data_IF_168555535318
#
_entry.id   IF_168555535318
#
_cell.length_a   1.000
_cell.length_b   1.000
_cell.length_c   1.000
_cell.angle_alpha   90.00
_cell.angle_beta   90.00
_cell.angle_gamma   90.00
#
_symmetry.space_group_name_H-M   'P 1'
#
loop_
_entity.id
_entity.type
_entity.pdbx_description
1 polymer ?
#
# COMPACT_ATOMS: atom_id res chain seq x y z
N UNK A 1 -2.35 -13.82 -83.73
CA UNK A 1 -2.55 -14.68 -82.68
C UNK A 1 -1.14 -14.42 -81.34
N UNK A 2 -1.58 -13.26 -80.93
CA UNK A 2 -0.37 -12.48 -79.86
C UNK A 2 -0.27 -12.74 -78.90
N UNK A 3 0.39 -13.59 -78.15
CA UNK A 3 0.32 -13.68 -76.59
C UNK A 3 0.77 -12.87 -75.80
N UNK A 4 0.14 -12.00 -74.71
CA UNK A 4 0.96 -11.37 -74.24
C UNK A 4 1.15 -11.84 -72.75
N UNK A 5 2.43 -11.78 -72.23
CA UNK A 5 3.02 -12.46 -70.99
C UNK A 5 2.84 -11.44 -69.78
N UNK A 6 2.10 -11.43 -68.82
CA UNK A 6 2.15 -10.38 -67.89
C UNK A 6 3.29 -10.87 -66.70
N UNK A 7 4.56 -10.17 -66.54
CA UNK A 7 5.33 -10.59 -65.43
C UNK A 7 5.06 -9.20 -64.34
N UNK A 8 4.40 -10.69 -63.48
CA UNK A 8 4.04 -9.81 -62.00
C UNK A 8 5.78 -9.92 -61.17
N UNK A 9 5.35 -8.47 -60.87
CA UNK A 9 7.03 -8.13 -59.78
C UNK A 9 6.38 -8.41 -58.33
N UNK A 10 6.79 -9.40 -57.87
CA UNK A 10 6.84 -9.25 -56.24
C UNK A 10 7.50 -8.53 -55.31
N UNK A 11 7.50 -6.96 -55.04
CA UNK A 11 7.84 -6.56 -54.11
C UNK A 11 8.21 -6.97 -52.78
N UNK A 12 9.02 -7.83 -52.57
CA UNK A 12 9.99 -8.22 -50.95
C UNK A 12 9.55 -6.94 -49.81
N UNK A 13 9.23 -6.56 -49.46
CA UNK A 13 9.11 -5.68 -48.38
C UNK A 13 10.09 -6.17 -47.49
N UNK A 14 11.26 -5.89 -47.36
CA UNK A 14 12.39 -6.51 -46.30
C UNK A 14 12.14 -5.49 -45.11
N UNK A 15 11.27 -5.61 -44.01
CA UNK A 15 11.18 -5.05 -42.57
C UNK A 15 12.73 -5.15 -42.49
N UNK A 16 12.90 -3.96 -41.92
CA UNK A 16 14.32 -3.88 -40.99
C UNK A 16 14.04 -4.07 -40.07
N UNK A 17 13.56 -5.42 -38.81
CA UNK A 17 13.78 -5.55 -37.59
C UNK A 17 14.96 -4.74 -37.43
N UNK A 18 15.30 -3.89 -36.28
CA UNK A 18 16.65 -3.52 -36.16
C UNK A 18 16.37 -4.26 -34.89
N UNK A 19 17.26 -5.41 -34.55
CA UNK A 19 17.59 -6.05 -33.47
C UNK A 19 17.50 -5.52 -32.17
N UNK A 20 16.22 -5.70 -31.51
CA UNK A 20 16.17 -5.20 -30.07
C UNK A 20 17.58 -5.76 -29.18
N UNK A 21 18.10 -4.64 -28.81
CA UNK A 21 19.71 -5.05 -28.08
C UNK A 21 19.24 -5.58 -26.88
N UNK A 22 18.93 -6.95 -26.48
CA UNK A 22 19.19 -7.47 -25.35
C UNK A 22 20.33 -6.91 -24.57
N UNK A 23 20.04 -6.54 -23.96
CA UNK A 23 21.44 -5.58 -22.82
C UNK A 23 21.35 -7.15 -21.84
N UNK A 24 22.37 -8.04 -22.48
CA UNK A 24 22.60 -9.15 -21.07
C UNK A 24 22.21 -8.40 -19.71
N UNK A 25 21.62 -9.03 -18.75
CA UNK A 25 21.73 -8.26 -17.36
C UNK A 25 20.55 -7.83 -16.94
N UNK A 26 19.90 -6.79 -18.18
CA UNK A 26 18.80 -5.64 -17.71
C UNK A 26 17.73 -6.65 -16.83
N UNK A 27 17.23 -6.11 -15.72
CA UNK A 27 15.93 -6.16 -14.77
C UNK A 27 14.88 -5.53 -15.78
N UNK A 28 13.94 -6.21 -16.07
CA UNK A 28 12.68 -6.26 -16.79
C UNK A 28 11.80 -5.84 -15.60
N UNK A 29 10.92 -4.34 -15.17
CA UNK A 29 9.83 -4.73 -14.06
C UNK A 29 8.34 -4.17 -15.05
N UNK A 30 7.57 -4.88 -14.76
CA UNK A 30 5.84 -4.75 -15.51
C UNK A 30 5.16 -4.66 -14.30
N UNK A 31 4.58 -3.35 -15.13
CA UNK A 31 3.58 -2.68 -14.70
C UNK A 31 1.87 -2.60 -15.43
N UNK A 32 1.39 -1.63 -14.44
CA UNK A 32 0.05 -1.28 -15.30
C UNK A 32 0.06 -0.50 -16.55
N UNK A 33 1.60 -0.09 -17.15
CA UNK A 33 1.40 1.14 -17.76
C UNK A 33 2.76 0.48 -19.34
N UNK A 34 2.93 -0.71 -19.39
CA UNK A 34 4.09 -1.37 -19.94
C UNK A 34 4.78 -1.88 -18.84
N UNK A 35 6.35 -1.91 -19.41
CA UNK A 35 7.37 -2.13 -18.28
C UNK A 35 8.55 -1.53 -18.31
N UNK A 36 9.23 -1.00 -17.48
CA UNK A 36 10.60 -0.20 -17.19
C UNK A 36 11.89 -1.29 -17.16
N UNK A 37 12.16 -0.25 -17.46
CA UNK A 37 13.76 -1.59 -18.25
C UNK A 37 14.93 -0.84 -17.21
N UNK A 38 15.82 -1.80 -15.92
CA UNK A 38 16.87 -1.03 -15.70
C UNK A 38 18.30 -1.92 -15.82
N UNK A 39 19.02 -0.76 -16.45
CA UNK A 39 20.22 -1.53 -17.11
C UNK A 39 21.31 -1.84 -16.32
N UNK A 40 21.27 -1.15 -14.95
CA UNK A 40 22.18 -1.40 -13.86
C UNK A 40 21.37 -1.15 -12.41
N UNK A 41 21.91 -1.74 -11.32
CA UNK A 41 21.19 -1.76 -10.04
C UNK A 41 21.29 0.26 -9.47
N UNK A 42 20.10 0.22 -9.24
CA UNK A 42 20.03 1.47 -8.73
C UNK A 42 20.26 1.83 -7.29
N UNK A 43 20.69 2.92 -7.17
CA UNK A 43 21.58 3.24 -5.99
C UNK A 43 21.03 4.42 -5.41
N UNK A 44 20.29 5.26 -6.45
CA UNK A 44 19.60 6.62 -5.48
C UNK A 44 18.09 6.75 -6.37
N UNK A 45 17.12 6.32 -5.10
CA UNK A 45 15.77 5.59 -5.52
C UNK A 45 14.98 6.72 -5.28
N UNK A 46 13.64 7.23 -5.58
CA UNK A 46 12.96 8.23 -4.90
C UNK A 46 11.83 7.84 -5.01
N UNK A 47 11.08 7.45 -3.90
CA UNK A 47 9.67 7.26 -3.61
C UNK A 47 8.46 7.45 -3.89
N UNK A 48 7.93 8.10 -4.94
CA UNK A 48 6.41 8.98 -4.65
C UNK A 48 5.62 8.11 -3.95
N UNK A 49 5.42 7.70 -3.06
CA UNK A 49 4.37 6.80 -1.95
C UNK A 49 4.80 6.07 -0.78
N UNK A 50 3.78 6.08 0.50
CA UNK A 50 4.19 5.63 1.34
C UNK A 50 4.46 4.41 1.25
N UNK A 51 3.78 3.14 0.47
CA UNK A 51 4.24 1.65 0.51
C UNK A 51 5.49 1.15 -0.63
N UNK A 52 6.34 2.51 -1.67
CA UNK A 52 7.04 2.34 -2.01
C UNK A 52 8.20 2.81 -1.68
N UNK A 53 8.07 3.57 -0.42
CA UNK A 53 9.21 4.16 0.77
C UNK A 53 9.38 3.45 1.58
N UNK A 54 8.60 2.13 2.30
CA UNK A 54 8.91 1.47 2.97
C UNK A 54 8.98 -0.11 2.51
N UNK A 55 8.75 -0.37 1.20
CA UNK A 55 9.30 -1.57 0.71
C UNK A 55 10.91 -1.24 0.47
N UNK A 56 11.21 -0.28 0.23
CA UNK A 56 12.80 0.39 -0.17
C UNK A 56 13.35 0.18 1.30
N UNK A 57 12.60 0.63 2.32
CA UNK A 57 12.92 0.90 3.84
C UNK A 57 13.12 -0.43 3.89
N UNK A 58 12.77 -1.42 4.04
CA UNK A 58 12.48 -3.16 4.25
C UNK A 58 13.71 -3.81 3.85
N UNK A 59 14.30 -3.36 2.08
CA UNK A 59 15.01 -3.93 1.59
C UNK A 59 16.49 -3.18 2.12
N UNK A 60 16.43 -2.14 3.34
CA UNK A 60 17.67 -1.62 3.45
C UNK A 60 18.36 -0.48 2.80
N UNK A 61 17.13 -0.03 1.51
CA UNK A 61 18.07 0.93 0.44
C UNK A 61 17.24 2.12 0.70
N UNK A 62 17.62 3.29 1.83
CA UNK A 62 16.82 4.15 1.97
C UNK A 62 16.57 4.97 0.84
N UNK A 63 15.60 5.63 0.11
CA UNK A 63 15.07 6.63 -0.28
C UNK A 63 15.87 7.78 -0.27
N UNK A 64 16.63 8.39 -1.29
CA UNK A 64 17.10 9.75 -1.66
C UNK A 64 16.08 10.53 -1.59
N UNK A 65 14.85 10.60 -1.72
CA UNK A 65 13.64 11.30 -1.84
C UNK A 65 12.44 10.43 -1.49
N UNK A 66 11.21 10.93 -0.63
CA UNK A 66 10.09 10.30 -0.88
C UNK A 66 9.00 11.34 -0.05
N UNK A 67 7.65 10.97 -0.36
CA UNK A 67 6.48 11.98 -0.02
C UNK A 67 6.75 12.46 1.32
N UNK A 68 6.57 13.68 1.76
CA UNK A 68 6.15 13.60 3.23
C UNK A 68 4.88 12.74 3.50
N UNK A 69 4.63 12.76 4.74
CA UNK A 69 3.18 11.81 5.42
C UNK A 69 2.02 12.43 5.28
N UNK A 70 1.06 11.84 5.62
CA UNK A 70 0.12 12.49 6.64
C UNK A 70 0.33 13.66 7.22
N UNK A 71 -0.38 15.06 7.27
CA UNK A 71 0.18 16.07 8.37
C UNK A 71 1.48 16.35 8.51
N UNK A 72 2.28 16.02 7.67
CA UNK A 72 3.89 16.12 7.53
C UNK A 72 4.70 15.66 8.82
N UNK A 73 4.12 14.47 9.13
CA UNK A 73 4.59 13.71 10.09
C UNK A 73 5.25 12.57 9.67
N UNK A 74 6.48 12.46 10.24
CA UNK A 74 7.58 10.86 10.20
C UNK A 74 6.77 9.74 10.51
N UNK A 75 6.02 8.64 9.83
CA UNK A 75 5.66 7.48 10.05
C UNK A 75 6.39 6.52 11.46
N UNK A 76 5.84 5.98 12.78
CA UNK A 76 6.62 5.59 13.72
C UNK A 76 7.18 4.61 13.06
N UNK A 77 6.89 4.01 12.11
CA UNK A 77 7.56 2.38 11.94
C UNK A 77 8.92 2.80 10.91
N UNK A 78 8.92 4.17 10.84
CA UNK A 78 10.22 4.45 10.03
C UNK A 78 11.08 5.52 10.71
N UNK A 79 11.35 5.65 12.05
CA UNK A 79 11.86 6.01 12.74
C UNK A 79 13.60 5.61 12.78
N UNK A 80 14.06 4.99 12.34
CA UNK A 80 15.21 4.79 11.97
C UNK A 80 15.44 4.66 10.39
N UNK A 81 14.96 5.32 9.78
CA UNK A 81 15.14 5.26 8.12
C UNK A 81 15.80 7.18 7.99
N UNK A 82 17.25 6.76 7.76
CA UNK A 82 18.19 7.78 7.58
C UNK A 82 17.27 8.99 7.09
N UNK A 83 18.30 10.41 6.81
CA UNK A 83 17.86 11.08 5.71
C UNK A 83 17.36 11.18 4.81
N UNK A 84 15.89 11.10 4.33
CA UNK A 84 15.43 11.24 3.25
C UNK A 84 14.87 13.10 2.66
N UNK A 85 15.19 13.52 1.70
CA UNK A 85 14.69 14.51 1.20
C UNK A 85 13.06 14.55 1.18
N UNK A 86 12.21 15.38 2.13
CA UNK A 86 10.92 15.05 2.01
C UNK A 86 10.55 15.53 0.79
N UNK A 87 9.54 15.66 -0.06
CA UNK A 87 8.87 15.82 -1.49
C UNK A 87 7.43 16.09 -1.08
N UNK A 88 7.43 17.25 -1.21
CA UNK A 88 5.96 17.93 -0.84
C UNK A 88 5.04 18.11 -2.54
N UNK A 89 3.48 17.08 -2.30
CA UNK A 89 3.21 17.07 -3.26
C UNK A 89 2.17 18.16 -3.69
N UNK A 90 2.21 19.31 -2.70
CA UNK A 90 1.71 20.23 -3.21
C UNK A 90 2.49 21.31 -4.11
N UNK A 91 3.47 20.73 -4.40
CA UNK A 91 4.95 21.86 -5.33
C UNK A 91 4.70 21.08 -6.37
N UNK A 92 5.15 21.47 -7.56
CA UNK A 92 5.82 21.02 -8.98
C UNK A 92 6.94 19.82 -8.61
N UNK A 93 6.25 18.68 -8.53
CA UNK A 93 7.11 17.17 -8.16
C UNK A 93 8.19 16.79 -9.42
N UNK A 94 8.09 16.99 -10.59
CA UNK A 94 9.30 16.96 -11.40
C UNK A 94 10.39 18.10 -11.24
N UNK A 95 10.27 18.74 -10.67
CA UNK A 95 11.54 20.04 -10.44
C UNK A 95 12.03 19.44 -8.79
N UNK A 96 11.28 19.57 -8.01
CA UNK A 96 12.15 18.25 -6.49
C UNK A 96 12.97 16.78 -7.39
N UNK A 97 12.18 16.36 -8.04
CA UNK A 97 12.77 14.81 -8.54
C UNK A 97 13.59 15.11 -8.96
N UNK A 98 14.28 15.97 -10.01
CA UNK A 98 14.55 16.11 -10.92
C UNK A 98 16.38 16.49 -9.93
N UNK A 99 15.84 17.41 -8.70
CA UNK A 99 17.07 17.94 -8.09
C UNK A 99 17.64 16.59 -7.09
N UNK A 100 17.37 16.03 -6.91
CA UNK A 100 17.40 14.38 -6.71
C UNK A 100 18.36 13.58 -7.40
N UNK A 101 18.46 13.69 -8.55
CA UNK A 101 19.15 12.95 -9.26
C UNK A 101 19.00 11.82 -9.49
N UNK A 102 17.80 11.19 -9.40
CA UNK A 102 17.56 9.85 -9.06
C UNK A 102 17.75 8.98 -10.03
N UNK A 103 18.30 7.36 -10.00
CA UNK A 103 18.47 6.07 -10.83
C UNK A 103 17.07 5.36 -11.02
N UNK A 104 15.83 5.39 -10.16
CA UNK A 104 15.20 5.12 -10.10
C UNK A 104 13.82 5.97 -9.42
N UNK A 105 12.90 5.78 -10.12
CA UNK A 105 11.63 6.31 -8.98
C UNK A 105 10.29 5.42 -9.32
N UNK A 106 10.04 5.29 -8.04
CA UNK A 106 8.67 4.54 -7.57
C UNK A 106 7.75 5.15 -7.62
N UNK A 107 7.03 5.09 -8.15
CA UNK A 107 4.84 6.29 -8.00
C UNK A 107 4.36 5.22 -7.68
N UNK A 108 3.44 6.04 -6.86
CA UNK A 108 2.20 4.92 -6.66
C UNK A 108 0.97 5.34 -7.23
N UNK A 109 0.11 4.51 -7.39
CA UNK A 109 -1.16 4.49 -8.38
C UNK A 109 -2.04 5.87 -8.28
N UNK A 110 -1.92 6.55 -7.10
CA UNK A 110 -3.02 8.14 -6.43
C UNK A 110 -2.14 8.95 -7.54
N UNK A 111 -1.10 9.03 -7.74
CA UNK A 111 0.00 10.05 -8.14
C UNK A 111 0.30 9.66 -9.47
N UNK A 112 -0.33 8.57 -10.06
CA UNK A 112 0.31 8.34 -11.26
C UNK A 112 -0.37 8.49 -12.50
N UNK A 113 -1.07 9.68 -12.78
CA UNK A 113 -1.65 10.30 -13.82
C UNK A 113 -0.90 9.87 -15.15
N UNK A 114 -1.46 9.84 -16.63
CA UNK A 114 -0.63 9.68 -17.37
C UNK A 114 0.77 10.49 -17.76
N UNK A 115 -0.17 12.05 -17.35
CA UNK A 115 0.79 13.37 -17.11
C UNK A 115 1.94 12.97 -16.46
N UNK A 116 1.85 12.79 -15.18
CA UNK A 116 2.80 12.37 -14.15
C UNK A 116 3.78 11.50 -14.11
N UNK A 117 2.93 10.33 -14.73
CA UNK A 117 4.22 9.04 -15.68
C UNK A 117 5.06 9.49 -16.40
N UNK A 118 4.75 10.35 -17.19
CA UNK A 118 5.56 10.77 -18.53
C UNK A 118 6.37 11.64 -18.03
N UNK A 119 6.15 12.98 -17.07
CA UNK A 119 7.13 13.45 -16.85
C UNK A 119 8.03 12.89 -15.60
N UNK A 120 7.82 12.14 -14.80
CA UNK A 120 8.57 10.70 -14.26
C UNK A 120 9.60 10.44 -15.27
N UNK A 121 9.24 9.66 -16.13
CA UNK A 121 9.78 9.24 -17.22
C UNK A 121 11.29 9.91 -17.59
N UNK A 122 10.94 11.54 -17.67
CA UNK A 122 11.83 11.86 -18.64
C UNK A 122 12.27 12.48 -17.81
N UNK A 123 12.56 11.77 -16.59
CA UNK A 123 14.04 12.02 -15.48
C UNK A 123 14.36 11.19 -14.98
N UNK A 124 13.78 9.46 -15.36
CA UNK A 124 14.61 8.60 -14.84
C UNK A 124 13.94 7.59 -14.83
N UNK A 125 13.81 6.37 -15.30
CA UNK A 125 13.31 4.97 -15.29
C UNK A 125 12.73 4.68 -14.07
N UNK A 126 11.07 4.72 -14.51
CA UNK A 126 9.84 5.07 -13.09
C UNK A 126 9.14 3.75 -13.73
N UNK A 127 9.03 2.76 -12.13
CA UNK A 127 7.99 1.80 -12.00
C UNK A 127 6.96 3.04 -11.30
N UNK A 128 5.08 2.87 -11.93
CA UNK A 128 4.51 2.88 -11.60
C UNK A 128 3.52 2.08 -10.62
N UNK A 129 2.25 2.31 -10.71
CA UNK A 129 1.39 1.31 -9.97
C UNK A 129 1.58 -0.16 -10.52
N UNK A 130 1.62 -1.11 -10.32
CA UNK A 130 2.04 -2.85 -10.73
C UNK A 130 0.75 -2.96 -11.10
N UNK A 131 -0.53 -2.91 -10.67
CA UNK A 131 -2.05 -2.80 -11.63
C UNK A 131 -2.89 -1.69 -11.51
N UNK A 132 -4.01 -1.71 -11.32
CA UNK A 132 -5.16 -1.47 -11.54
C UNK A 132 -5.99 -1.01 -10.41
N UNK A 133 -5.60 -1.69 -8.90
CA UNK A 133 -5.76 -1.99 -8.16
C UNK A 133 -5.41 -0.76 -7.03
N UNK A 134 -6.66 -0.32 -6.41
CA UNK A 134 -6.75 1.43 -5.42
C UNK A 134 -5.60 1.30 -4.86
N UNK A 135 -5.13 0.36 -3.97
CA UNK A 135 -4.08 0.03 -3.08
C UNK A 135 -3.09 -0.92 -3.59
N UNK A 136 -2.12 -0.91 -3.93
CA UNK A 136 -1.14 -1.91 -4.20
C UNK A 136 -0.73 -2.80 -3.15
N UNK A 137 -0.38 -4.27 -3.56
CA UNK A 137 -0.66 -5.10 -3.01
C UNK A 137 1.54 -4.93 -2.14
N UNK A 138 1.39 -4.73 -1.03
CA UNK A 138 2.64 -4.63 -0.24
C UNK A 138 4.10 -5.83 -1.17
N UNK A 139 3.48 -7.32 -0.76
CA UNK A 139 4.32 -8.10 -0.95
C UNK A 139 4.58 -7.90 -2.57
N UNK A 140 4.05 -7.64 -3.52
CA UNK A 140 3.92 -7.66 -4.82
C UNK A 140 5.01 -5.95 -4.80
N UNK A 141 4.97 -5.18 -4.39
CA UNK A 141 5.88 -4.26 -4.55
C UNK A 141 7.23 -4.26 -3.63
N UNK A 142 7.35 -5.22 -2.78
CA UNK A 142 8.45 -6.10 -2.03
C UNK A 142 9.50 -6.44 -2.89
N UNK A 143 8.54 -7.22 -3.35
CA UNK A 143 9.14 -8.55 -5.00
C UNK A 143 9.54 -7.57 -5.69
N UNK A 144 8.89 -7.02 -6.43
CA UNK A 144 8.92 -6.22 -7.46
C UNK A 144 10.56 -5.39 -7.51
N UNK A 145 10.51 -4.36 -5.89
CA UNK A 145 11.75 -3.62 -5.85
C UNK A 145 12.65 -4.19 -5.38
N UNK A 146 12.53 -5.93 -5.01
CA UNK A 146 13.77 -7.05 -5.08
C UNK A 146 14.07 -7.31 -5.61
N UNK A 147 13.43 -8.00 -7.04
CA UNK A 147 13.75 -7.80 -8.53
C UNK A 147 15.02 -7.12 -9.23
N UNK A 148 14.35 -5.48 -8.69
CA UNK A 148 14.97 -4.28 -9.26
C UNK A 148 16.10 -3.77 -8.70
N UNK A 149 16.34 -4.30 -7.58
CA UNK A 149 17.52 -3.88 -7.06
C UNK A 149 18.71 -5.29 -7.06
N UNK A 150 18.37 -6.38 -8.14
CA UNK A 150 18.79 -7.85 -7.56
C UNK A 150 19.13 -8.56 -6.48
N UNK A 151 18.04 -8.22 -5.58
CA UNK A 151 17.60 -9.06 -4.03
C UNK A 151 16.72 -9.79 -3.94
N UNK A 152 15.90 -10.39 -5.52
CA UNK A 152 14.89 -11.53 -5.11
C UNK A 152 14.67 -11.82 -3.66
N UNK A 153 16.20 -12.90 -3.04
CA UNK A 153 16.34 -13.51 -1.77
C UNK A 153 15.83 -13.00 -0.48
N UNK A 154 16.26 -11.40 -0.27
CA UNK A 154 16.15 -10.54 0.44
C UNK A 154 14.48 -10.08 0.18
N UNK A 155 13.81 -9.72 -0.64
CA UNK A 155 12.62 -9.38 -0.55
C UNK A 155 11.60 -10.79 -0.23
N UNK A 156 12.08 -12.11 -0.43
CA UNK A 156 11.25 -13.07 0.28
C UNK A 156 11.64 -13.29 1.47
N UNK A 157 12.64 -13.21 2.14
CA UNK A 157 13.14 -12.69 3.54
C UNK A 157 11.95 -12.11 4.10
N UNK A 158 12.26 -10.72 3.53
CA UNK A 158 11.22 -9.73 4.31
C UNK A 158 9.97 -10.35 4.44
N UNK A 159 9.50 -10.59 3.12
CA UNK A 159 8.17 -11.12 2.97
C UNK A 159 7.88 -12.00 4.18
N UNK A 160 8.56 -13.25 4.11
CA UNK A 160 8.50 -14.46 4.54
C UNK A 160 8.47 -13.70 6.33
N UNK A 161 9.19 -12.92 7.11
CA UNK A 161 9.48 -12.50 8.47
C UNK A 161 8.30 -11.94 9.17
N UNK A 162 7.05 -10.92 7.88
CA UNK A 162 6.40 -10.40 8.58
C UNK A 162 5.32 -11.50 8.44
N UNK A 163 4.98 -12.47 7.55
CA UNK A 163 4.18 -13.82 7.66
C UNK A 163 4.63 -14.50 8.90
N UNK A 164 6.08 -14.61 9.12
CA UNK A 164 5.65 -15.87 10.24
C UNK A 164 5.67 -14.98 11.92
N UNK A 165 5.32 -13.53 11.83
CA UNK A 165 5.14 -13.22 12.67
C UNK A 165 3.67 -12.88 13.16
N UNK A 166 2.33 -12.62 11.50
CA UNK A 166 1.04 -12.80 11.66
C UNK A 166 0.61 -14.38 12.03
N UNK A 167 1.62 -15.79 11.92
CA UNK A 167 1.43 -16.94 12.16
C UNK A 167 1.73 -17.22 13.17
N UNK A 168 2.60 -16.66 14.12
CA UNK A 168 2.46 -16.60 15.64
C UNK A 168 1.59 -15.89 16.25
N UNK A 169 1.26 -15.02 16.01
CA UNK A 169 -0.38 -14.26 16.40
C UNK A 169 -1.90 -15.23 16.24
N UNK A 170 -1.67 -15.37 14.81
CA UNK A 170 -2.56 -16.81 14.51
C UNK A 170 -2.98 -17.79 15.33
N UNK A 171 -2.18 -18.23 16.26
CA UNK A 171 -1.74 -19.49 17.12
C UNK A 171 -2.54 -18.87 18.24
N UNK A 172 -2.44 -17.41 18.64
CA UNK A 172 -2.84 -16.93 20.09
C UNK A 172 -4.09 -16.96 20.37
N UNK A 173 -4.93 -17.58 19.59
CA UNK A 173 -6.21 -17.63 19.89
C UNK A 173 -7.40 -16.97 19.52
N UNK A 174 -7.01 -16.10 18.46
CA UNK A 174 -8.03 -14.76 18.26
C UNK A 174 -8.89 -15.73 16.79
N UNK A 175 -8.50 -16.94 16.34
CA UNK A 175 -9.22 -17.36 15.22
C UNK A 175 -10.61 -17.34 15.51
N UNK A 176 -11.43 -16.98 14.64
CA UNK A 176 -13.17 -16.66 14.67
C UNK A 176 -13.30 -16.04 15.50
N UNK A 177 -12.59 -14.88 16.04
CA UNK A 177 -13.52 -14.48 16.81
C UNK A 177 -13.26 -12.73 15.79
N UNK A 178 -14.68 -11.96 16.10
CA UNK A 178 -14.81 -10.47 15.54
C UNK A 178 -13.89 -9.86 15.53
N UNK A 179 -13.63 -8.99 13.96
CA UNK A 179 -13.25 -7.50 14.29
C UNK A 179 -14.57 -6.44 13.53
N UNK A 180 -14.17 -5.54 14.22
CA UNK A 180 -14.82 -4.01 13.55
C UNK A 180 -13.70 -3.30 13.59
N UNK A 181 -13.48 -2.26 12.00
CA UNK A 181 -12.47 -1.25 11.87
C UNK A 181 -13.22 -0.25 11.31
N UNK A 182 -13.15 0.55 12.08
CA UNK A 182 -14.08 2.01 11.20
C UNK A 182 -12.90 3.38 11.68
N UNK A 183 -13.31 4.66 10.91
CA UNK A 183 -12.71 5.78 11.63
C UNK A 183 -13.76 7.03 10.88
N UNK A 184 -13.20 7.53 11.94
CA UNK A 184 -14.45 9.27 12.03
C UNK A 184 -13.29 9.64 10.21
N UNK A 185 -14.70 10.41 9.51
CA UNK A 185 -14.54 10.71 8.13
C UNK A 185 -15.10 12.26 8.36
N UNK A 186 -15.31 12.54 9.43
CA UNK A 186 -15.39 14.17 9.75
C UNK A 186 -17.13 13.91 10.91
N UNK A 187 -17.89 15.02 10.88
CA UNK A 187 -18.71 15.54 12.00
C UNK A 187 -19.97 14.62 11.94
N UNK A 188 -20.29 13.85 12.97
CA UNK A 188 -21.25 12.76 12.53
C UNK A 188 -21.19 11.40 11.78
N UNK A 189 -19.83 11.22 11.34
CA UNK A 189 -19.94 10.04 10.59
C UNK A 189 -18.49 9.16 10.46
N UNK A 190 -19.19 7.98 10.56
CA UNK A 190 -17.84 6.67 10.76
C UNK A 190 -17.99 6.41 8.92
N UNK A 191 -16.84 6.07 8.60
CA UNK A 191 -16.42 5.04 8.05
C UNK A 191 -16.01 3.84 8.35
N UNK A 192 -16.90 2.59 7.70
CA UNK A 192 -17.17 0.61 7.92
C UNK A 192 -16.00 0.37 7.13
N UNK A 193 -15.46 -0.52 7.07
CA UNK A 193 -14.33 -1.41 6.60
C UNK A 193 -15.43 -2.32 6.63
N UNK A 194 -16.19 -3.27 5.74
CA UNK A 194 -16.89 -4.60 5.62
C UNK A 194 -16.71 -5.10 4.47
N UNK A 195 -15.70 -5.09 3.78
CA UNK A 195 -15.22 -6.51 3.02
C UNK A 195 -13.24 -6.51 3.36
N UNK A 196 -13.91 -8.29 3.48
CA UNK A 196 -12.85 -8.88 4.24
C UNK A 196 -11.39 -8.82 3.24
N UNK A 197 -11.74 -8.57 1.35
CA UNK A 197 -10.68 -8.49 1.07
C UNK A 197 -9.66 -6.74 1.01
N UNK A 198 -10.76 -5.66 1.98
CA UNK A 198 -10.52 -4.47 2.32
C UNK A 198 -9.11 -4.73 2.99
N UNK A 199 -7.68 -4.01 2.14
CA UNK A 199 -6.63 -3.73 3.00
C UNK A 199 -6.55 -3.42 4.45
N UNK A 200 -7.34 -2.60 4.80
CA UNK A 200 -7.84 -2.25 6.44
C UNK A 200 -8.16 -3.51 6.84
N UNK A 201 -8.93 -4.54 6.55
CA UNK A 201 -8.97 -5.91 7.16
C UNK A 201 -7.94 -7.10 6.77
N UNK A 202 -6.68 -6.65 6.11
CA UNK A 202 -5.91 -7.87 5.09
C UNK A 202 -5.64 -8.45 7.09
N UNK A 203 -4.62 -7.76 7.84
CA UNK A 203 -4.39 -7.74 9.20
C UNK A 203 -5.16 -9.13 9.99
N UNK A 204 -6.19 -8.52 9.68
CA UNK A 204 -7.02 -9.21 10.47
C UNK A 204 -7.72 -10.78 10.37
N UNK A 205 -7.88 -11.00 8.74
CA UNK A 205 -7.76 -11.69 8.26
C UNK A 205 -7.05 -13.02 7.70
N UNK A 206 -5.91 -12.57 7.77
CA UNK A 206 -4.65 -13.75 8.16
C UNK A 206 -4.11 -13.63 9.86
N UNK A 207 -5.03 -13.48 10.71
CA UNK A 207 -5.34 -14.12 11.98
C UNK A 207 -6.10 -14.82 12.23
N UNK A 208 -7.06 -15.15 11.07
CA UNK A 208 -7.98 -15.83 11.10
C UNK A 208 -9.65 -15.22 11.55
N UNK A 209 -9.30 -13.85 11.93
CA UNK A 209 -10.49 -13.04 12.20
C UNK A 209 -11.63 -12.58 11.71
N UNK A 210 -13.10 -12.58 11.78
CA UNK A 210 -14.12 -12.21 10.30
C UNK A 210 -14.36 -10.91 10.68
N UNK A 211 -15.11 -10.49 10.22
CA UNK A 211 -16.78 -9.58 10.17
C UNK A 211 -17.75 -9.77 11.35
N UNK A 212 -17.89 -9.23 12.24
CA UNK A 212 -19.44 -9.46 12.58
C UNK A 212 -20.61 -9.50 11.52
N UNK A 213 -21.52 -10.48 11.47
CA UNK A 213 -22.29 -11.13 10.16
C UNK A 213 -23.52 -9.90 10.12
N UNK A 214 -23.84 -8.80 11.11
CA UNK A 214 -24.64 -7.93 11.36
C UNK A 214 -23.79 -6.66 9.70
N UNK A 215 -22.18 -6.21 10.06
CA UNK A 215 -21.76 -5.23 9.29
C UNK A 215 -21.35 -6.20 7.84
N UNK A 216 -21.35 -7.54 7.87
CA UNK A 216 -21.04 -8.08 6.32
C UNK A 216 -22.12 -7.89 5.49
N UNK A 217 -23.19 -7.62 6.19
CA UNK A 217 -24.58 -7.47 5.90
C UNK A 217 -24.90 -6.38 5.15
N UNK A 218 -24.01 -5.31 5.64
CA UNK A 218 -24.29 -4.12 5.25
C UNK A 218 -24.11 -3.83 3.56
N UNK A 219 -24.93 -2.88 3.20
CA UNK A 219 -24.94 -2.54 1.63
C UNK A 219 -23.25 -1.49 1.50
N UNK A 220 -22.63 -1.70 0.96
CA UNK A 220 -21.38 -1.50 0.74
C UNK A 220 -21.28 -0.41 -0.52
N UNK A 221 -20.40 0.57 -0.39
CA UNK A 221 -19.38 1.11 -1.64
C UNK A 221 -18.49 0.39 -1.60
N UNK A 222 -17.42 0.22 -2.75
CA UNK A 222 -16.14 -0.13 -2.57
C UNK A 222 -15.42 -0.81 -1.03
N UNK A 223 -16.36 -1.90 -0.84
CA UNK A 223 -16.46 -2.50 0.38
C UNK A 223 -16.06 -1.35 1.76
N UNK A 224 -17.08 -0.41 1.69
CA UNK A 224 -16.86 0.21 2.69
C UNK A 224 -18.50 0.84 2.98
N UNK A 225 -19.06 1.02 3.78
CA UNK A 225 -20.15 1.73 4.75
C UNK A 225 -20.03 3.18 5.37
N UNK A 226 -20.65 4.41 4.83
CA UNK A 226 -20.84 5.64 5.55
C UNK A 226 -22.15 4.82 6.76
N UNK A 227 -21.51 4.86 8.25
CA UNK A 227 -22.63 4.88 9.04
C UNK A 227 -22.15 6.11 9.82
N UNK A 228 -23.71 6.78 10.56
CA UNK A 228 -23.56 7.92 11.20
C UNK A 228 -23.51 7.46 12.79
N UNK A 229 -22.70 7.91 13.43
CA UNK A 229 -22.25 7.69 14.92
C UNK A 229 -23.28 7.48 15.89
N UNK A 230 -24.38 7.62 15.25
CA UNK A 230 -25.81 7.32 16.64
C UNK A 230 -25.96 5.63 16.17
N UNK A 231 -25.55 5.45 15.19
CA UNK A 231 -25.12 3.63 14.61
C UNK A 231 -24.15 2.98 15.89
N UNK A 232 -23.19 3.99 16.33
CA UNK A 232 -21.86 3.12 17.04
C UNK A 232 -22.33 1.99 17.30
N UNK A 233 -23.13 1.46 17.96
CA UNK A 233 -23.25 0.23 18.39
C UNK A 233 -23.32 -0.84 17.56
N UNK A 234 -24.00 -0.50 16.04
CA UNK A 234 -23.28 -1.33 14.97
C UNK A 234 -22.14 -2.34 14.81
N UNK A 235 -21.05 -1.31 15.35
CA UNK A 235 -19.71 -1.73 15.83
C UNK A 235 -19.19 -3.03 16.78
N UNK A 236 -20.25 -3.77 17.27
CA UNK A 236 -20.24 -4.32 18.35
C UNK A 236 -19.37 -5.73 17.74
N UNK A 237 -18.02 -5.88 18.23
CA UNK A 237 -17.35 -6.99 17.83
C UNK A 237 -16.08 -7.25 19.04
N UNK A 238 -15.71 -8.54 19.00
CA UNK A 238 -14.55 -9.05 19.85
C UNK A 238 -13.68 -8.02 20.28
N UNK A 239 -13.15 -7.21 19.16
CA UNK A 239 -12.19 -6.36 18.83
C UNK A 239 -12.57 -5.63 17.72
N UNK A 240 -12.42 -3.88 18.11
CA UNK A 240 -12.87 -2.57 17.40
C UNK A 240 -11.60 -2.09 17.43
N UNK A 241 -11.29 -1.96 16.02
CA UNK A 241 -10.41 -0.60 15.84
C UNK A 241 -10.99 0.43 15.20
N UNK A 242 -10.30 1.72 15.66
CA UNK A 242 -11.38 2.73 15.27
C UNK A 242 -10.03 3.89 15.56
N UNK A 243 -9.73 4.85 14.30
CA UNK A 243 -9.37 5.87 14.09
C UNK A 243 -10.26 6.94 13.93
N UNK A 244 -9.17 8.08 13.43
CA UNK A 244 -10.09 9.08 12.54
C UNK A 244 -8.97 10.07 11.65
N UNK A 245 -9.89 10.15 10.53
CA UNK A 245 -8.89 11.10 9.41
C UNK A 245 -8.35 12.71 9.79
N UNK A 246 -7.18 12.90 8.88
CA UNK A 246 -6.82 14.15 9.46
C UNK A 246 -7.52 15.22 9.65
N UNK A 247 -7.56 15.99 10.56
CA UNK A 247 -8.37 17.31 11.06
C UNK A 247 -9.78 17.13 11.34
N UNK A 248 -10.05 15.60 11.75
CA UNK A 248 -11.64 15.55 12.30
C UNK A 248 -11.51 15.95 13.71
N UNK A 249 -10.36 15.81 14.40
CA UNK A 249 -10.41 16.46 15.65
C UNK A 249 -11.08 15.79 16.68
N UNK A 250 -11.33 14.92 16.76
CA UNK A 250 -12.56 14.12 18.13
C UNK A 250 -11.91 12.66 18.04
N UNK A 251 -11.65 12.60 19.12
CA UNK A 251 -11.02 11.21 20.32
C UNK A 251 -12.43 10.51 20.05
N UNK A 252 -12.18 9.21 18.93
CA UNK A 252 -13.44 7.88 19.22
C UNK A 252 -13.53 7.49 20.38
N UNK A 253 -13.15 7.88 21.49
CA UNK A 253 -13.57 7.54 23.02
C UNK A 253 -14.63 8.59 23.83
N UNK A 254 -14.67 9.75 23.41
CA UNK A 254 -15.59 10.80 23.18
C UNK A 254 -16.83 10.72 22.91
N UNK A 255 -16.75 9.58 21.73
CA UNK A 255 -18.13 9.53 21.00
C UNK A 255 -19.49 8.82 22.03
N UNK A 256 -20.71 9.30 21.84
CA UNK A 256 -21.91 8.88 22.61
C UNK A 256 -21.79 7.83 22.13
N UNK A 257 -22.10 6.72 23.42
CA UNK A 257 -22.08 5.19 23.11
C UNK A 257 -20.94 4.12 23.15
N UNK A 258 -19.69 5.00 22.90
CA UNK A 258 -18.52 4.62 23.24
C UNK A 258 -18.42 3.46 24.04
N UNK A 259 -18.86 4.03 25.07
CA UNK A 259 -18.27 2.93 26.38
C UNK A 259 -18.95 2.28 26.78
N UNK A 260 -20.43 2.19 25.88
CA UNK A 260 -21.28 0.92 26.25
C UNK A 260 -20.90 -0.27 25.44
N UNK A 261 -20.15 -0.06 24.32
CA UNK A 261 -19.79 -1.41 23.62
C UNK A 261 -18.97 -2.03 24.05
N UNK A 262 -19.16 -3.65 23.92
CA UNK A 262 -18.46 -4.17 24.39
C UNK A 262 -16.72 -4.88 24.00
N UNK A 263 -16.21 -3.97 23.24
CA UNK A 263 -14.92 -4.15 23.40
C UNK A 263 -14.17 -2.88 23.99
N UNK A 264 -14.86 -1.73 24.27
CA UNK A 264 -14.52 -0.62 25.48
C UNK A 264 -14.53 -1.22 26.37
N UNK A 265 -15.71 -2.00 27.10
CA UNK A 265 -15.94 -2.21 28.11
C UNK A 265 -14.64 -3.32 28.67
N UNK A 266 -14.09 -4.14 27.64
CA UNK A 266 -13.33 -5.35 27.73
C UNK A 266 -12.42 -4.67 27.49
N UNK A 267 -11.65 -3.70 26.97
CA UNK A 267 -10.13 -3.37 26.87
C UNK A 267 -9.50 -3.77 25.57
N UNK A 268 -10.88 -4.38 24.81
CA UNK A 268 -10.62 -4.64 23.37
C UNK A 268 -10.39 -3.59 22.17
N UNK A 269 -10.97 -2.51 22.60
CA UNK A 269 -10.88 -1.59 21.96
C UNK A 269 -9.90 -0.67 22.00
N UNK A 270 -8.74 -0.62 20.22
CA UNK A 270 -7.70 -0.11 20.01
C UNK A 270 -7.97 1.53 19.08
N UNK A 271 -7.14 2.40 19.73
CA UNK A 271 -7.60 3.61 19.28
C UNK A 271 -6.30 3.50 18.38
N UNK A 272 -6.57 4.51 16.92
CA UNK A 272 -5.40 4.61 15.92
C UNK A 272 -5.44 6.15 15.83
N UNK A 273 -4.27 7.13 16.02
CA UNK A 273 -4.16 8.15 15.17
C UNK A 273 -4.29 7.99 13.48
N UNK A 274 -4.30 9.39 13.09
CA UNK A 274 -4.16 9.45 11.70
C UNK A 274 -3.02 8.66 10.70
N UNK A 275 -1.89 8.44 11.28
CA UNK A 275 -0.85 8.01 10.79
C UNK A 275 -0.97 6.44 10.68
N UNK A 276 -1.45 6.17 12.08
CA UNK A 276 -1.41 4.69 12.04
C UNK A 276 -2.48 4.02 11.34
N UNK A 277 -3.87 4.95 11.07
CA UNK A 277 -4.98 4.06 10.07
C UNK A 277 -4.57 4.25 8.97
N UNK A 278 -3.53 5.46 8.13
CA UNK A 278 -3.24 5.52 7.54
C UNK A 278 -2.16 3.66 6.71
N UNK A 279 -1.60 3.41 7.89
CA UNK A 279 -0.64 2.24 8.07
C UNK A 279 -1.67 1.04 8.10
N UNK A 280 -2.68 1.24 8.22
CA UNK A 280 -3.60 0.09 8.40
C UNK A 280 -4.39 0.12 6.93
N UNK A 281 -4.29 0.81 6.41
CA UNK A 281 -5.12 1.28 5.33
C UNK A 281 -4.29 1.34 3.65
N UNK A 282 -3.19 0.93 4.22
CA UNK A 282 -2.32 1.15 3.14
C UNK A 282 -0.96 0.54 3.68
N UNK A 283 -0.76 -1.26 3.96
CA UNK A 283 -0.45 -1.86 5.04
C UNK A 283 0.54 -2.28 3.63
N UNK A 284 2.14 -2.55 4.85
CA UNK A 284 3.38 -2.19 4.08
C UNK A 284 4.53 -3.24 5.04
N UNK A 285 5.39 -3.59 4.59
CA UNK A 285 6.27 -4.47 5.11
C UNK A 285 6.76 -4.03 7.13
N UNK A 286 6.64 -2.83 6.69
CA UNK A 286 6.82 -2.09 8.25
C UNK A 286 5.75 -1.76 8.72
N UNK A 287 4.58 -1.18 8.45
CA UNK A 287 3.75 -0.68 9.08
C UNK A 287 3.00 -2.01 9.62
N UNK A 288 2.76 -3.12 9.26
CA UNK A 288 1.93 -4.19 9.53
C UNK A 288 2.47 -4.84 10.85
N UNK A 289 3.87 -5.14 11.16
CA UNK A 289 4.50 -5.44 12.26
C UNK A 289 4.44 -4.38 13.38
N UNK A 290 4.42 -3.24 13.18
CA UNK A 290 4.56 -1.96 13.85
C UNK A 290 2.64 -1.92 14.68
N UNK A 291 1.62 -2.13 13.85
CA UNK A 291 0.20 -2.13 13.87
C UNK A 291 -0.04 -3.46 14.88
N UNK A 292 0.30 -4.92 14.05
CA UNK A 292 0.62 -5.99 15.31
C UNK A 292 0.73 -5.51 16.67
N UNK A 293 2.41 -4.93 17.14
CA UNK A 293 2.31 -4.52 18.66
C UNK A 293 1.83 -3.75 18.76
N UNK A 294 0.98 -2.64 18.50
CA UNK A 294 0.20 -1.80 18.62
C UNK A 294 -1.26 -2.60 19.24
N UNK A 295 -1.85 -3.68 18.68
CA UNK A 295 -3.05 -4.25 18.81
C UNK A 295 -2.82 -5.70 19.69
N UNK A 296 -1.95 -5.60 19.47
CA UNK A 296 -1.70 -7.21 20.40
C UNK A 296 -2.43 -7.32 22.24
N UNK A 297 -2.31 -6.43 22.79
CA UNK A 297 -2.85 -6.06 24.40
C UNK A 297 -4.60 -6.41 24.30
N UNK A 298 -5.03 -5.72 22.97
CA UNK A 298 -6.52 -5.87 22.38
C UNK A 298 -7.01 -7.51 21.82
N UNK A 299 -5.92 -7.74 21.21
CA UNK A 299 -6.15 -9.47 20.63
C UNK A 299 -5.65 -10.69 21.84
N UNK A 300 -5.02 -10.49 22.70
CA UNK A 300 -4.62 -11.09 24.19
C UNK A 300 -5.61 -11.40 24.85
N UNK A 301 -6.26 -9.89 25.20
CA UNK A 301 -7.72 -9.96 26.04
C UNK A 301 -9.08 -10.84 25.51
N UNK A 302 -8.99 -10.53 23.74
CA UNK A 302 -9.97 -11.19 23.11
C UNK A 302 -9.97 -12.80 22.96
N UNK A 303 -8.59 -13.39 23.15
CA UNK A 303 -8.28 -14.47 22.86
C UNK A 303 -8.37 -15.26 24.46
N UNK A 304 -8.91 -14.81 25.24
CA UNK A 304 -8.96 -15.36 26.78
C UNK A 304 -9.78 -15.09 27.54
#
# INVERSE_FOLDING_TARGET
MRIAVLVAAALLLVGCQLPERSVDGAVRVPHAQGETVLERTPVRVVALGAQWSDAALALGVPPVGQLTDVAGTVAPWRSSAGSSTGIDPAKPLGQQVKELRPDLILLEGALGSPSTYLEMTSIAPTVPALDAAPVGRWRDQVRTLGAALREPDEADEVIAAVDRRLDRFAAGGVRGRTVAVAWLAGPGQLIVSVDPAAPALELFTRLGMRLPDALAALPADQGRVLLPVDRLAELSADVLVIGHSPGTGSDAAALPGYGELGAAKNGTAVLLDPVELAGLEYPTALSVPYLLNRIEPALQRAAG
#
